data_IF_601967748576
#
_entry.id   IF_601967748576
#
_cell.length_a   1.000
_cell.length_b   1.000
_cell.length_c   1.000
_cell.angle_alpha   90.00
_cell.angle_beta   90.00
_cell.angle_gamma   90.00
#
_symmetry.space_group_name_H-M   'P 1'
#
loop_
_entity.id
_entity.type
_entity.pdbx_description
1 polymer ?
#
# COMPACT_ATOMS: atom_id res chain seq x y z
N UNK A 1 30.85 -20.21 -7.59
CA UNK A 1 29.17 -19.80 -7.37
C UNK A 1 28.76 -20.12 -9.18
N UNK A 2 29.14 -19.70 -9.59
CA UNK A 2 27.89 -20.16 -10.98
C UNK A 2 27.94 -21.94 -11.33
N UNK A 3 29.48 -22.58 -11.07
CA UNK A 3 29.48 -23.74 -11.70
C UNK A 3 29.17 -24.69 -10.52
N UNK A 4 28.90 -24.09 -9.06
CA UNK A 4 28.14 -24.82 -8.15
C UNK A 4 26.54 -25.37 -8.13
N UNK A 5 25.89 -24.43 -8.95
CA UNK A 5 24.23 -24.78 -8.94
C UNK A 5 23.93 -25.53 -9.95
N UNK A 6 24.93 -25.45 -11.22
CA UNK A 6 24.28 -26.00 -12.27
C UNK A 6 24.54 -27.65 -12.27
N UNK A 7 25.22 -28.12 -11.34
CA UNK A 7 25.17 -29.14 -10.80
C UNK A 7 24.53 -30.10 -9.60
N UNK A 8 23.39 -29.16 -9.24
CA UNK A 8 22.77 -29.24 -8.04
C UNK A 8 21.77 -30.29 -8.35
N UNK A 9 21.95 -32.11 -7.90
CA UNK A 9 21.38 -33.04 -7.84
C UNK A 9 20.25 -32.75 -7.64
N UNK A 10 20.09 -32.57 -6.19
CA UNK A 10 19.14 -32.62 -5.09
C UNK A 10 18.67 -31.01 -4.73
N UNK A 11 17.90 -30.33 -5.50
CA UNK A 11 16.87 -29.10 -5.39
C UNK A 11 16.08 -28.46 -3.60
N UNK A 12 15.42 -30.09 -3.97
CA UNK A 12 15.00 -30.08 -2.55
C UNK A 12 15.36 -29.91 -1.28
N UNK A 13 16.76 -30.87 -1.22
CA UNK A 13 17.70 -30.47 -0.07
C UNK A 13 18.34 -29.27 0.12
N UNK A 14 18.77 -29.13 -1.37
CA UNK A 14 19.19 -27.66 -1.07
C UNK A 14 18.60 -26.44 -0.57
N UNK A 15 17.12 -26.52 -0.74
CA UNK A 15 16.19 -25.47 -0.68
C UNK A 15 15.69 -25.12 0.99
N UNK A 16 15.65 -27.26 1.17
CA UNK A 16 15.06 -27.34 2.89
C UNK A 16 16.24 -26.92 3.78
N UNK A 17 17.52 -27.02 3.39
CA UNK A 17 18.34 -26.52 4.13
C UNK A 17 18.78 -24.90 4.84
N UNK A 18 18.71 -24.44 3.05
CA UNK A 18 18.40 -23.05 3.17
C UNK A 18 17.50 -22.40 4.06
N UNK A 19 15.96 -22.97 4.19
CA UNK A 19 15.27 -22.35 4.40
C UNK A 19 15.11 -22.95 5.94
N UNK A 20 15.56 -24.38 6.86
CA UNK A 20 15.98 -24.48 7.96
C UNK A 20 17.19 -23.41 8.87
N UNK A 21 18.29 -23.41 7.98
CA UNK A 21 18.96 -22.15 8.08
C UNK A 21 18.21 -20.79 8.64
N UNK A 22 17.35 -20.44 7.85
CA UNK A 22 16.76 -19.39 7.45
C UNK A 22 15.97 -19.17 9.21
N UNK A 23 15.39 -20.22 9.37
CA UNK A 23 14.68 -20.52 10.74
C UNK A 23 15.50 -20.69 11.93
N UNK A 24 16.63 -20.82 12.29
CA UNK A 24 17.65 -20.95 13.25
C UNK A 24 17.74 -19.39 13.12
N UNK A 25 18.19 -18.67 12.26
CA UNK A 25 18.51 -17.34 12.48
C UNK A 25 17.07 -16.72 12.31
N UNK A 26 16.36 -16.99 12.97
CA UNK A 26 15.09 -16.17 13.57
C UNK A 26 14.21 -15.23 12.57
N UNK A 27 14.14 -15.40 11.13
CA UNK A 27 13.97 -14.69 9.71
C UNK A 27 12.18 -15.33 9.87
N UNK A 28 11.45 -13.55 9.83
CA UNK A 28 10.38 -13.95 9.61
C UNK A 28 9.53 -15.03 8.55
N UNK A 29 8.16 -15.37 9.10
CA UNK A 29 7.78 -16.35 8.09
C UNK A 29 7.47 -15.92 6.49
N UNK A 30 7.24 -14.72 6.70
CA UNK A 30 6.98 -14.38 5.16
C UNK A 30 8.57 -14.18 4.77
N UNK A 31 9.50 -13.94 5.00
CA UNK A 31 11.35 -13.85 4.83
C UNK A 31 11.18 -15.23 4.09
N UNK A 32 11.10 -16.40 4.74
CA UNK A 32 11.19 -17.76 4.62
C UNK A 32 10.30 -18.23 3.00
N UNK A 33 9.22 -17.58 3.30
CA UNK A 33 8.27 -17.84 1.75
C UNK A 33 8.77 -17.47 0.48
N UNK A 34 9.02 -16.01 0.72
CA UNK A 34 9.71 -15.05 -0.50
C UNK A 34 11.52 -16.07 -0.96
N UNK A 35 12.27 -16.26 0.27
CA UNK A 35 13.54 -16.75 0.00
C UNK A 35 13.07 -18.14 -0.59
N UNK A 36 11.99 -18.99 -0.49
CA UNK A 36 11.53 -20.74 -1.18
C UNK A 36 11.24 -20.20 -2.04
N UNK A 37 10.65 -19.16 -2.30
CA UNK A 37 10.18 -18.91 -3.70
C UNK A 37 10.96 -18.38 -4.62
N UNK A 38 11.65 -17.45 -4.18
CA UNK A 38 13.14 -16.82 -5.22
C UNK A 38 14.14 -18.18 -5.62
N UNK A 39 14.17 -19.22 -4.30
CA UNK A 39 14.86 -19.93 -4.52
C UNK A 39 14.89 -21.19 -6.01
N UNK A 40 13.54 -21.46 -5.28
CA UNK A 40 12.62 -22.00 -6.48
C UNK A 40 12.60 -21.18 -8.09
N UNK A 41 12.95 -20.40 -8.23
CA UNK A 41 12.53 -19.76 -9.49
C UNK A 41 13.92 -20.21 -10.21
N UNK A 42 14.81 -20.16 -9.38
CA UNK A 42 16.55 -20.00 -9.64
C UNK A 42 16.62 -21.70 -10.12
N UNK A 43 16.27 -22.51 -9.58
CA UNK A 43 16.37 -23.62 -10.00
C UNK A 43 15.61 -24.31 -11.76
N UNK A 44 14.13 -23.51 -11.63
CA UNK A 44 13.33 -23.34 -12.69
C UNK A 44 14.33 -22.66 -14.17
N UNK A 45 15.04 -21.68 -13.33
CA UNK A 45 15.32 -21.13 -14.31
C UNK A 45 16.97 -21.72 -15.27
N UNK A 46 16.89 -22.64 -14.27
CA UNK A 46 18.43 -23.97 -14.75
C UNK A 46 18.23 -24.99 -15.45
N UNK A 47 16.59 -24.89 -15.86
CA UNK A 47 15.92 -25.90 -16.24
C UNK A 47 15.56 -27.41 -15.27
N UNK A 48 15.63 -27.02 -13.95
CA UNK A 48 15.19 -28.17 -12.89
C UNK A 48 13.37 -28.22 -13.15
N UNK A 49 12.56 -29.06 -12.58
CA UNK A 49 11.61 -29.56 -13.19
C UNK A 49 10.69 -28.85 -11.25
N UNK A 50 9.43 -28.27 -11.26
CA UNK A 50 9.20 -27.88 -10.07
C UNK A 50 8.82 -28.93 -9.33
N UNK A 51 8.83 -30.33 -10.09
CA UNK A 51 8.25 -31.32 -9.06
C UNK A 51 9.53 -31.94 -8.34
N UNK A 52 11.08 -31.46 -8.58
CA UNK A 52 11.88 -31.85 -7.78
C UNK A 52 12.50 -30.58 -6.82
N UNK A 53 11.63 -29.59 -7.22
CA UNK A 53 12.09 -28.69 -6.27
C UNK A 53 10.80 -28.68 -5.47
N UNK A 54 9.88 -29.27 -4.78
CA UNK A 54 8.51 -28.82 -4.83
C UNK A 54 8.20 -29.96 -3.97
N UNK A 55 8.75 -31.26 -3.54
CA UNK A 55 8.27 -32.34 -3.00
C UNK A 55 8.53 -32.34 -1.46
N UNK A 56 7.41 -33.54 -1.09
CA UNK A 56 7.13 -33.72 0.39
C UNK A 56 7.34 -32.87 1.45
N UNK A 57 8.95 -33.07 1.75
CA UNK A 57 10.12 -32.34 2.62
C UNK A 57 9.66 -31.66 3.08
N UNK A 58 10.15 -30.59 1.82
CA UNK A 58 9.78 -29.15 1.64
C UNK A 58 8.53 -28.48 1.81
N UNK A 59 7.46 -28.90 1.43
CA UNK A 59 6.12 -28.91 1.60
C UNK A 59 5.81 -28.80 3.37
N UNK A 60 6.18 -30.03 3.58
CA UNK A 60 6.00 -30.16 5.25
C UNK A 60 6.67 -28.78 6.14
N UNK A 61 7.93 -28.91 5.82
CA UNK A 61 9.05 -27.43 6.67
C UNK A 61 8.07 -25.86 6.09
N UNK A 62 7.67 -26.12 5.20
CA UNK A 62 6.99 -24.71 4.85
C UNK A 62 5.30 -24.91 5.52
N UNK A 63 4.55 -25.90 5.95
CA UNK A 63 3.51 -26.11 6.29
C UNK A 63 3.33 -24.79 7.26
N UNK A 64 4.05 -24.40 8.64
CA UNK A 64 3.77 -23.76 9.76
C UNK A 64 4.03 -22.35 9.28
N UNK A 65 5.20 -22.02 8.40
CA UNK A 65 5.48 -20.58 8.46
C UNK A 65 4.32 -20.31 7.51
N UNK A 66 3.60 -21.14 6.17
CA UNK A 66 2.66 -20.62 5.26
C UNK A 66 1.41 -20.84 6.27
N UNK A 67 0.94 -21.49 7.31
CA UNK A 67 -0.45 -20.95 8.28
C UNK A 67 -0.02 -20.11 9.12
N UNK A 68 1.40 -19.88 9.52
CA UNK A 68 1.23 -18.53 10.21
C UNK A 68 1.13 -17.38 9.16
N UNK A 69 1.65 -17.07 8.22
CA UNK A 69 1.42 -16.09 7.34
C UNK A 69 -0.30 -16.03 6.77
N UNK A 70 -0.50 -17.01 6.57
CA UNK A 70 -1.97 -17.23 6.68
C UNK A 70 -3.05 -16.66 7.80
N UNK A 71 -2.48 -16.71 8.92
CA UNK A 71 -3.38 -16.83 10.23
C UNK A 71 -2.96 -14.95 9.99
N UNK A 72 -1.89 -14.48 9.98
CA UNK A 72 -1.35 -13.17 10.15
C UNK A 72 -2.25 -12.25 9.45
N UNK A 73 -2.63 -12.63 8.28
CA UNK A 73 -3.36 -12.08 7.04
C UNK A 73 -5.09 -11.69 7.58
N UNK A 74 -5.36 -12.93 8.28
CA UNK A 74 -6.33 -12.61 9.07
C UNK A 74 -6.26 -11.66 10.12
N UNK A 75 -5.77 -10.56 10.01
CA UNK A 75 -5.20 -9.52 10.53
C UNK A 75 -6.21 -8.58 12.13
N UNK A 76 -5.92 -8.21 13.07
CA UNK A 76 -6.54 -7.39 14.17
C UNK A 76 -7.01 -5.79 13.76
N UNK A 77 -8.54 -5.55 14.38
CA UNK A 77 -8.51 -4.50 14.58
C UNK A 77 -7.79 -3.52 14.02
N UNK A 78 -8.53 -2.91 12.94
CA UNK A 78 -7.80 -1.66 12.75
C UNK A 78 -7.86 -0.66 12.99
N UNK A 79 -7.40 0.53 13.42
CA UNK A 79 -7.28 1.46 14.08
C UNK A 79 -8.42 2.53 13.68
N UNK A 80 -9.59 3.21 14.27
CA UNK A 80 -10.94 3.76 13.99
C UNK A 80 -10.98 4.69 12.63
N UNK A 81 -11.01 4.62 11.89
CA UNK A 81 -11.03 5.54 10.45
C UNK A 81 -11.18 6.98 10.81
N UNK A 82 -12.33 6.89 11.63
CA UNK A 82 -13.05 8.45 12.12
C UNK A 82 -12.19 9.11 12.51
N UNK A 83 -11.00 8.89 13.45
CA UNK A 83 -9.98 9.66 14.04
C UNK A 83 -9.38 10.85 13.29
N UNK A 84 -8.87 9.95 12.05
CA UNK A 84 -8.56 10.71 10.98
C UNK A 84 -9.29 11.42 10.25
N UNK A 85 -10.57 11.09 9.86
CA UNK A 85 -11.24 12.10 9.24
C UNK A 85 -11.67 13.25 10.23
N UNK A 86 -12.09 13.19 11.51
CA UNK A 86 -12.36 14.02 12.74
C UNK A 86 -10.76 15.11 12.64
N UNK A 87 -9.63 14.85 12.51
CA UNK A 87 -8.55 15.24 12.43
C UNK A 87 -8.16 16.05 11.27
N UNK A 88 -8.41 15.78 10.09
CA UNK A 88 -8.46 16.62 9.03
C UNK A 88 -9.88 17.33 8.74
N UNK A 89 -11.17 17.07 8.79
CA UNK A 89 -12.21 17.87 9.33
C UNK A 89 -12.04 19.25 9.94
N UNK A 90 -11.05 18.99 11.54
CA UNK A 90 -10.51 20.01 11.94
C UNK A 90 -9.89 20.82 11.69
N UNK A 91 -8.80 20.08 11.25
CA UNK A 91 -7.83 21.12 10.11
C UNK A 91 -8.24 22.22 8.96
N UNK A 92 -9.49 21.37 8.80
CA UNK A 92 -10.15 22.31 7.11
C UNK A 92 -10.49 23.25 7.56
N UNK A 93 -11.00 23.60 9.46
CA UNK A 93 -11.62 24.18 9.34
C UNK A 93 -10.85 25.62 10.21
N UNK A 94 -9.42 25.39 10.22
CA UNK A 94 -8.12 26.30 10.65
C UNK A 94 -7.24 26.11 9.26
N UNK A 95 -7.66 26.25 8.31
CA UNK A 95 -7.11 25.92 7.04
C UNK A 95 -5.26 27.02 7.54
N UNK A 96 -5.45 28.34 7.85
CA UNK A 96 -4.29 29.48 7.31
C UNK A 96 -3.21 28.80 8.88
N UNK A 97 -3.43 28.12 9.53
CA UNK A 97 -2.63 27.75 10.23
C UNK A 97 -1.93 25.88 9.93
N UNK A 98 -2.28 25.56 8.47
CA UNK A 98 -1.56 24.17 7.67
C UNK A 98 -0.37 24.65 7.75
N UNK A 99 1.25 24.06 8.03
CA UNK A 99 2.22 24.10 7.35
C UNK A 99 2.63 23.04 6.11
N UNK A 100 2.95 23.33 5.29
CA UNK A 100 3.57 23.01 3.81
C UNK A 100 3.75 21.35 4.27
N UNK A 101 3.95 20.87 5.39
CA UNK A 101 4.15 19.86 5.60
C UNK A 101 3.20 18.93 5.76
N UNK A 102 2.04 19.46 5.99
CA UNK A 102 0.97 18.65 6.20
C UNK A 102 -0.29 17.82 5.02
N UNK A 103 0.39 17.29 3.73
CA UNK A 103 -0.40 16.99 2.69
C UNK A 103 0.33 16.47 1.79
N UNK A 104 0.69 15.39 2.11
CA UNK A 104 0.98 13.98 1.12
C UNK A 104 1.15 12.98 1.30
N UNK A 105 0.06 12.36 -0.03
CA UNK A 105 0.08 11.41 -0.88
C UNK A 105 0.24 11.32 -2.41
N UNK A 106 0.56 10.25 -3.20
CA UNK A 106 1.05 10.48 -4.49
C UNK A 106 2.04 12.01 -5.55
N UNK A 107 3.18 11.39 -4.95
CA UNK A 107 4.88 11.79 -5.01
C UNK A 107 5.05 12.35 -6.85
N UNK A 108 3.66 11.78 -7.30
CA UNK A 108 4.32 11.48 -9.19
C UNK A 108 2.64 12.23 -9.64
N UNK A 109 1.69 12.86 -8.84
CA UNK A 109 0.64 13.69 -9.54
C UNK A 109 0.58 15.14 -9.96
N UNK A 110 0.19 14.81 -11.15
CA UNK A 110 -0.70 16.44 -11.30
C UNK A 110 -2.28 16.31 -11.20
N UNK A 111 -2.43 17.41 -10.59
CA UNK A 111 -4.02 17.89 -11.00
C UNK A 111 -4.53 18.47 -11.45
N UNK A 112 -5.40 18.85 -12.05
CA UNK A 112 -6.30 19.44 -13.13
C UNK A 112 -7.88 19.97 -12.62
N UNK A 113 -8.48 20.76 -12.65
CA UNK A 113 -9.71 21.49 -12.38
C UNK A 113 -10.55 21.06 -13.62
N UNK A 114 -11.14 20.67 -13.62
CA UNK A 114 -12.20 20.27 -14.94
C UNK A 114 -13.73 21.16 -14.96
N UNK A 115 -14.41 21.08 -15.74
CA UNK A 115 -15.76 21.37 -16.10
C UNK A 115 -16.77 20.97 -14.58
N UNK A 116 -17.83 21.44 -14.11
CA UNK A 116 -18.34 21.25 -13.32
C UNK A 116 -18.08 21.22 -11.31
N UNK A 117 -16.90 21.86 -11.36
CA UNK A 117 -16.10 21.72 -10.20
C UNK A 117 -15.61 20.36 -10.02
N UNK A 118 -15.58 19.37 -10.84
CA UNK A 118 -14.70 18.64 -10.84
C UNK A 118 -13.25 18.12 -10.66
N UNK A 119 -12.80 17.70 -9.89
CA UNK A 119 -10.86 17.61 -10.27
C UNK A 119 -10.61 16.03 -10.79
N UNK A 120 -9.65 16.12 -11.65
CA UNK A 120 -9.04 14.98 -12.19
C UNK A 120 -7.45 14.97 -11.61
N UNK A 121 -6.87 13.83 -10.92
CA UNK A 121 -6.26 13.63 -10.66
C UNK A 121 -5.14 12.61 -11.63
N UNK A 122 -3.71 13.20 -11.82
CA UNK A 122 -3.40 11.93 -13.33
C UNK A 122 -2.10 11.36 -12.04
N UNK A 123 -2.14 10.25 -12.44
CA UNK A 123 -0.92 9.42 -11.72
C UNK A 123 -0.35 8.61 -11.89
N UNK A 124 1.05 7.51 -12.72
CA UNK A 124 1.47 6.49 -12.55
C UNK A 124 1.84 5.65 -11.77
N UNK A 125 1.08 4.34 -12.01
CA UNK A 125 0.85 3.36 -11.20
C UNK A 125 2.23 2.44 -11.53
N UNK A 126 3.10 2.52 -10.23
CA UNK A 126 4.52 1.83 -9.68
C UNK A 126 4.08 0.30 -10.57
N UNK A 127 3.04 -0.04 -9.87
CA UNK A 127 2.91 -1.56 -10.03
C UNK A 127 3.27 -2.36 -11.41
N UNK A 128 2.83 -1.21 -12.56
CA UNK A 128 2.75 -1.46 -13.59
C UNK A 128 3.46 -0.66 -14.81
N UNK A 129 4.88 -0.97 -15.12
CA UNK A 129 5.83 -0.25 -16.17
C UNK A 129 4.50 0.62 -17.15
N UNK A 130 4.42 1.82 -17.37
CA UNK A 130 3.52 2.70 -18.63
C UNK A 130 1.93 3.02 -17.52
N UNK A 131 1.66 1.94 -16.62
CA UNK A 131 -0.22 2.18 -16.68
C UNK A 131 -0.33 4.09 -16.01
N UNK A 132 -1.02 5.01 -16.82
CA UNK A 132 -1.60 6.05 -16.44
C UNK A 132 -2.63 5.68 -15.86
N UNK A 133 -3.30 6.39 -14.33
CA UNK A 133 -4.69 5.93 -13.88
C UNK A 133 -5.14 7.60 -13.42
N UNK A 134 -6.05 8.24 -13.92
CA UNK A 134 -6.78 8.80 -13.69
C UNK A 134 -7.94 8.71 -12.83
N UNK A 135 -7.43 9.48 -11.67
CA UNK A 135 -8.85 10.04 -10.33
C UNK A 135 -9.32 10.96 -10.70
N UNK A 136 -10.98 10.81 -10.60
CA UNK A 136 -11.82 12.07 -10.85
C UNK A 136 -12.50 12.22 -9.38
N UNK A 137 -12.61 13.52 -8.99
CA UNK A 137 -12.89 13.80 -7.55
C UNK A 137 -13.83 14.23 -7.94
N UNK A 138 -14.62 14.16 -7.26
CA UNK A 138 -16.66 14.73 -7.57
C UNK A 138 -16.60 15.72 -5.73
N UNK A 139 -17.36 16.87 -6.24
CA UNK A 139 -17.91 17.37 -5.09
C UNK A 139 -18.51 16.74 -3.57
N UNK A 140 -17.96 16.25 -2.39
CA UNK A 140 -18.54 15.66 -1.10
C UNK A 140 -19.72 16.66 -0.56
N UNK A 141 -20.89 16.30 -0.22
CA UNK A 141 -21.55 17.06 1.21
C UNK A 141 -21.06 18.19 1.77
N UNK A 142 -20.05 17.50 2.47
CA UNK A 142 -19.31 17.65 3.40
C UNK A 142 -17.64 18.39 3.22
N UNK A 143 -17.45 19.55 2.56
CA UNK A 143 -16.32 20.14 2.13
C UNK A 143 -14.82 19.72 2.51
N UNK A 144 -15.21 19.48 4.09
CA UNK A 144 -14.55 19.43 5.04
C UNK A 144 -13.05 18.65 5.28
N UNK A 145 -14.23 17.45 4.19
CA UNK A 145 -13.28 16.16 4.44
C UNK A 145 -13.38 15.49 2.47
N UNK A 146 -13.92 16.84 1.58
CA UNK A 146 -13.59 17.19 0.71
C UNK A 146 -12.42 17.00 -0.36
N UNK A 147 -11.83 15.86 -0.83
CA UNK A 147 -10.34 15.77 -0.87
C UNK A 147 -10.40 17.44 -2.53
N UNK A 148 -11.34 17.72 -2.73
CA UNK A 148 -11.54 18.78 -4.02
C UNK A 148 -10.92 19.78 -3.02
N UNK A 149 -11.82 20.41 -1.57
CA UNK A 149 -11.25 21.50 -0.61
C UNK A 149 -9.45 21.66 -0.66
N UNK A 150 -9.50 19.80 -0.19
CA UNK A 150 -7.77 20.40 -0.07
C UNK A 150 -6.42 20.50 -1.41
N UNK A 151 -7.44 19.87 -2.14
CA UNK A 151 -6.39 19.84 -3.61
C UNK A 151 -6.36 21.70 -3.92
N UNK A 152 -7.44 22.22 -4.16
CA UNK A 152 -7.77 23.90 -4.17
C UNK A 152 -6.90 24.52 -3.27
N UNK A 153 -7.02 24.55 -1.92
CA UNK A 153 -6.18 25.26 -1.10
C UNK A 153 -4.79 24.40 -1.51
N UNK A 154 -4.83 23.79 -1.36
CA UNK A 154 -2.97 23.56 -2.34
C UNK A 154 -2.38 24.06 -3.58
N UNK A 155 -3.21 23.95 -4.25
CA UNK A 155 -3.19 24.59 -5.54
C UNK A 155 -2.79 26.72 -5.32
N UNK A 156 -3.56 27.08 -4.58
CA UNK A 156 -3.88 28.26 -4.44
C UNK A 156 -2.17 28.85 -3.50
N UNK A 157 -1.46 27.82 -2.79
CA UNK A 157 -0.91 28.36 -2.32
C UNK A 157 0.50 28.90 -2.97
N UNK A 158 0.70 27.59 -3.80
CA UNK A 158 1.64 27.74 -4.80
C UNK A 158 1.88 28.79 -5.65
N UNK A 159 3.21 29.43 -5.64
CA UNK A 159 3.63 30.28 -6.08
C UNK A 159 3.56 30.59 -7.59
N UNK A 160 3.02 31.20 -8.44
CA UNK A 160 3.43 31.39 -10.18
C UNK A 160 4.06 30.49 -10.70
N UNK A 161 5.51 30.98 -10.24
CA UNK A 161 6.43 30.22 -10.79
C UNK A 161 6.05 28.82 -10.46
N UNK A 162 5.76 28.06 -9.82
CA UNK A 162 5.84 26.64 -8.95
C UNK A 162 4.94 25.84 -9.94
N UNK A 163 3.87 26.59 -11.03
CA UNK A 163 2.78 25.73 -11.34
C UNK A 163 3.14 24.89 -12.56
N UNK A 164 4.54 25.05 -13.02
CA UNK A 164 5.35 23.69 -14.05
C UNK A 164 5.57 22.53 -12.57
N UNK A 165 5.96 23.10 -11.56
CA UNK A 165 6.43 22.09 -10.33
C UNK A 165 4.93 21.12 -10.49
N UNK A 166 5.57 19.56 -10.12
CA UNK A 166 5.07 18.69 -9.71
C UNK A 166 4.00 18.99 -8.59
N UNK A 167 2.91 18.07 -8.12
CA UNK A 167 1.96 18.65 -7.08
C UNK A 167 2.78 18.53 -5.74
N UNK A 168 3.93 17.89 -5.26
CA UNK A 168 3.97 17.86 -4.47
C UNK A 168 5.71 17.85 -4.52
N UNK A 169 6.05 18.80 -4.70
CA UNK A 169 7.49 19.93 -4.95
C UNK A 169 7.66 20.23 -3.41
N UNK A 170 9.04 20.02 -2.54
CA UNK A 170 9.23 20.74 -1.34
C UNK A 170 10.13 21.66 -1.51
N UNK A 171 9.83 23.17 -1.69
CA UNK A 171 9.97 24.35 -1.74
C UNK A 171 11.54 24.36 -1.24
N UNK A 172 11.94 24.12 -0.42
CA UNK A 172 12.65 24.47 0.79
C UNK A 172 14.07 23.38 0.27
N UNK A 173 13.83 22.38 -0.06
CA UNK A 173 14.51 20.90 -0.76
C UNK A 173 14.84 21.56 -2.29
N UNK A 174 14.00 22.41 -2.98
CA UNK A 174 14.19 22.58 -4.78
C UNK A 174 13.79 21.24 -5.34
N UNK A 175 13.04 20.06 -4.45
CA UNK A 175 13.16 18.37 -4.70
C UNK A 175 11.92 18.18 -5.12
N UNK A 176 11.48 16.99 -5.97
CA UNK A 176 9.89 16.26 -5.09
C UNK A 176 10.21 15.59 -4.35
N UNK A 177 8.85 15.65 -3.31
CA UNK A 177 8.47 15.09 -1.96
C UNK A 177 9.32 13.36 -2.81
N UNK A 178 10.19 12.66 -1.40
CA UNK A 178 10.48 10.93 -1.22
C UNK A 178 8.95 10.39 -0.83
N UNK A 179 9.63 8.93 -1.25
CA UNK A 179 8.57 8.29 -1.01
C UNK A 179 8.67 8.52 1.02
N UNK A 180 9.92 8.38 1.58
CA UNK A 180 10.51 8.65 2.94
C UNK A 180 9.45 9.81 3.79
N UNK A 181 10.33 10.65 2.87
CA UNK A 181 9.47 12.08 3.12
C UNK A 181 8.03 12.19 3.39
N UNK A 182 7.43 11.75 2.42
CA UNK A 182 5.94 11.61 2.56
C UNK A 182 5.43 10.91 4.12
N UNK A 183 5.86 9.05 3.89
CA UNK A 183 6.00 8.78 4.91
C UNK A 183 5.98 9.22 6.32
N UNK A 184 6.70 9.84 6.22
CA UNK A 184 7.34 10.72 7.91
C UNK A 184 6.14 11.99 7.96
N UNK A 185 5.72 12.74 7.16
CA UNK A 185 4.81 13.66 7.34
C UNK A 185 3.52 12.74 7.52
N UNK A 186 3.20 11.88 7.06
CA UNK A 186 1.31 11.30 7.31
C UNK A 186 2.04 10.29 8.53
N UNK A 187 2.96 10.40 9.13
CA UNK A 187 3.20 9.51 10.41
C UNK A 187 2.82 10.45 11.40
N UNK A 188 3.72 11.47 11.25
CA UNK A 188 2.95 12.57 11.90
C UNK A 188 1.55 13.09 12.49
N UNK A 189 0.93 13.18 11.00
CA UNK A 189 -0.22 13.32 11.14
C UNK A 189 -1.42 12.62 11.41
N UNK A 190 -0.79 11.09 11.77
CA UNK A 190 -1.48 10.11 12.40
C UNK A 190 -1.46 10.13 13.44
N UNK A 191 -0.48 10.17 14.03
CA UNK A 191 0.22 10.67 15.66
C UNK A 191 -0.77 11.78 15.83
N UNK A 192 -0.75 12.52 15.30
CA UNK A 192 -1.33 14.30 15.81
C UNK A 192 -3.16 13.67 15.71
N UNK A 193 -3.51 12.76 14.89
CA UNK A 193 -4.41 12.25 15.32
C UNK A 193 -5.02 11.27 16.08
N UNK A 194 -4.59 10.79 17.54
CA UNK A 194 -4.03 9.91 17.87
C UNK A 194 -4.53 8.75 17.76
N UNK A 195 -3.86 8.32 16.92
CA UNK A 195 -3.74 6.68 15.86
C UNK A 195 -2.59 6.45 17.04
N UNK A 196 -2.68 5.08 17.95
CA UNK A 196 -1.59 4.55 18.71
C UNK A 196 -0.75 3.79 17.87
N UNK A 197 0.27 3.54 18.51
CA UNK A 197 1.25 2.26 18.13
C UNK A 197 1.59 2.00 16.68
N UNK A 198 1.97 3.62 16.03
CA UNK A 198 2.41 3.46 14.49
C UNK A 198 2.17 2.99 13.72
N UNK A 199 0.86 2.46 13.37
CA UNK A 199 0.75 1.62 12.11
C UNK A 199 1.50 2.10 10.69
N UNK A 200 1.56 1.38 10.00
CA UNK A 200 2.17 1.48 8.58
C UNK A 200 1.22 2.11 7.82
N UNK A 201 1.68 3.64 6.79
CA UNK A 201 0.71 4.32 5.97
C UNK A 201 -0.02 3.49 5.34
N UNK A 202 -0.10 2.21 5.02
CA UNK A 202 -0.40 1.46 3.95
C UNK A 202 -1.87 0.76 4.76
N UNK A 203 -1.89 0.69 6.46
CA UNK A 203 -3.13 0.83 6.92
C UNK A 203 -4.03 1.77 6.39
N UNK A 204 -3.76 2.85 6.25
CA UNK A 204 -4.68 3.90 6.48
C UNK A 204 -6.05 3.98 5.26
N UNK A 205 -4.98 3.27 3.87
CA UNK A 205 -6.08 2.34 2.89
C UNK A 205 -6.73 1.30 3.69
N UNK A 206 -6.16 -0.27 4.37
CA UNK A 206 -6.93 -0.43 5.25
C UNK A 206 -7.98 -0.33 5.68
N UNK A 207 -8.45 0.56 6.65
CA UNK A 207 -9.03 1.36 7.71
C UNK A 207 -10.01 1.71 6.68
N UNK A 208 -9.78 2.80 5.85
CA UNK A 208 -10.28 3.14 4.97
C UNK A 208 -11.45 2.40 4.49
N UNK A 209 -10.94 1.15 3.68
CA UNK A 209 -11.65 -0.07 2.66
C UNK A 209 -12.71 -0.91 3.96
N UNK A 210 -12.36 -1.26 4.74
CA UNK A 210 -13.46 -1.51 6.08
C UNK A 210 -14.22 -0.97 6.40
N UNK A 211 -14.13 0.86 6.81
CA UNK A 211 -15.20 1.39 7.73
C UNK A 211 -16.22 1.23 5.80
N UNK A 212 -16.09 1.59 4.82
CA UNK A 212 -16.41 1.77 3.55
C UNK A 212 -17.78 0.02 3.28
N UNK A 213 -16.71 -0.61 3.46
CA UNK A 213 -17.80 -2.09 4.07
C UNK A 213 -18.63 -2.21 4.70
N UNK A 214 -18.16 -1.43 6.22
CA UNK A 214 -19.15 -1.43 7.26
C UNK A 214 -20.39 -0.59 7.04
N UNK A 215 -19.78 0.30 5.75
CA UNK A 215 -21.00 1.33 5.16
C UNK A 215 -21.90 0.99 4.31
N UNK A 216 -22.04 -0.33 3.91
CA UNK A 216 -22.75 -1.18 3.27
C UNK A 216 -21.66 -0.97 0.81
N UNK A 217 -20.72 -0.74 1.35
CA UNK A 217 -20.06 -0.29 0.34
C UNK A 217 -19.87 -2.25 -0.66
N UNK A 218 -20.45 -2.13 -1.78
CA UNK A 218 -20.27 -3.41 -2.18
C UNK A 218 -18.83 -3.60 -2.74
N UNK A 219 -18.89 -5.21 -3.26
CA UNK A 219 -17.15 -5.53 -4.06
C UNK A 219 -16.95 -4.94 -5.20
N UNK A 220 -17.48 -4.36 -6.12
CA UNK A 220 -17.61 -3.90 -7.25
C UNK A 220 -16.99 -2.25 -6.58
N UNK A 221 -17.95 -1.12 -5.95
CA UNK A 221 -17.06 -0.46 -5.25
C UNK A 221 -16.50 0.06 -4.52
N UNK A 222 -15.88 -1.13 -3.90
CA UNK A 222 -14.43 -1.63 -3.40
C UNK A 222 -12.92 -1.80 -4.19
N UNK A 223 -13.55 -2.91 -4.95
CA UNK A 223 -12.87 -3.32 -6.01
C UNK A 223 -12.04 -2.03 -6.99
N UNK A 224 -13.03 -1.19 -7.70
CA UNK A 224 -13.02 0.29 -7.98
C UNK A 224 -12.06 1.30 -7.65
N UNK A 225 -12.49 1.49 -6.52
CA UNK A 225 -11.77 2.49 -5.64
C UNK A 225 -10.54 2.29 -5.05
N UNK A 226 -9.87 0.64 -4.51
CA UNK A 226 -9.14 0.17 -4.54
C UNK A 226 -7.98 0.06 -5.71
N UNK A 227 -8.39 0.06 -6.98
CA UNK A 227 -7.84 -0.41 -8.00
C UNK A 227 -7.50 -1.98 -8.59
N UNK A 228 -8.20 -2.70 -7.92
CA UNK A 228 -7.92 -3.96 -8.05
C UNK A 228 -8.75 -4.31 -8.86
N UNK A 229 -8.02 -5.74 -9.66
CA UNK A 229 -8.76 -6.15 -11.19
C UNK A 229 -10.04 -6.38 -10.70
N UNK A 230 -11.66 -5.95 -11.75
CA UNK A 230 -12.61 -6.62 -11.76
C UNK A 230 -12.78 -8.31 -11.01
N UNK A 231 -13.49 -8.52 -10.43
CA UNK A 231 -13.71 -9.30 -9.58
C UNK A 231 -12.94 -10.11 -8.72
N UNK A 232 -11.69 -9.48 -8.68
CA UNK A 232 -11.11 -9.74 -7.25
C UNK A 232 -11.63 -10.14 -5.98
N UNK A 233 -11.34 -11.41 -5.40
CA UNK A 233 -11.46 -11.62 -3.55
C UNK A 233 -10.78 -10.97 -3.05
N UNK A 234 -9.60 -10.39 -3.04
CA UNK A 234 -8.50 -9.96 -2.56
C UNK A 234 -9.23 -8.57 -1.25
N UNK A 235 -10.00 -8.11 -2.34
CA UNK A 235 -10.33 -6.91 -1.27
C UNK A 235 -11.16 -7.48 0.06
N UNK A 236 -12.03 -8.00 -0.26
CA UNK A 236 -13.29 -9.03 0.36
C UNK A 236 -12.18 -9.60 1.60
N UNK A 237 -11.66 -10.85 1.49
CA UNK A 237 -10.65 -11.73 2.19
C UNK A 237 -9.94 -10.84 3.10
N UNK A 238 -9.42 -9.69 2.84
CA UNK A 238 -8.57 -8.77 3.81
C UNK A 238 -8.81 -7.67 4.31
N UNK A 239 -10.24 -7.01 4.09
CA UNK A 239 -10.78 -6.33 4.96
C UNK A 239 -12.33 -6.41 5.35
N UNK A 240 -12.69 -7.60 4.92
CA UNK A 240 -14.10 -7.64 5.05
C UNK A 240 -14.21 -8.48 6.59
N UNK A 241 -14.40 -7.86 7.92
CA UNK A 241 -14.04 -8.45 8.99
C UNK A 241 -15.93 -9.02 9.87
N UNK A 242 -16.95 -8.85 8.64
CA UNK A 242 -18.22 -9.27 9.14
C UNK A 242 -17.76 -10.89 8.42
N UNK A 243 -18.33 -11.77 9.38
CA UNK A 243 -18.14 -13.07 9.17
C UNK A 243 -19.65 -13.68 8.32
N UNK A 244 -20.28 -12.83 7.37
CA UNK A 244 -21.68 -13.29 7.42
C UNK A 244 -20.95 -14.51 6.29
N UNK A 245 -20.55 -16.10 6.29
CA UNK A 245 -21.18 -16.78 5.58
C UNK A 245 -22.26 -17.22 5.01
#
# INVERSE_FOLDING_TARGET
MKEDILTVQEPETVTSNFISFLKQHKTTNANQIACKTAVGMLFRSIGQEEQKINRFALKQIMKKPSIAVAKKLREELIWEFNKLLNYVKKKALNIKSLSEQELMEIHRASAEKIEGGTWQLHTQIIKVKGYKATLTFHPLADPNVCPIFWLQQWCQRRKRKDKDKPLWFIFQKNKHATYDECSKVTHLIMKQASIKDNPPVTSIRKSSMTKAIDQGANKQQINRFSKHKQGSIVAQTNYDMNLND
#
